data_IF_971201851019
#
_entry.id   IF_971201851019
#
_cell.length_a   1.000
_cell.length_b   1.000
_cell.length_c   1.000
_cell.angle_alpha   90.00
_cell.angle_beta   90.00
_cell.angle_gamma   90.00
#
_symmetry.space_group_name_H-M   'P 1'
#
loop_
_entity.id
_entity.type
_entity.pdbx_description
1 polymer ?
#
# COMPACT_ATOMS: atom_id res chain seq x y z
N UNK A 1 4.58 7.77 -32.73
CA UNK A 1 3.90 8.68 -31.44
C UNK A 1 4.70 8.42 -30.90
N UNK A 2 5.50 9.78 -30.13
CA UNK A 2 6.24 10.15 -28.78
C UNK A 2 5.68 9.79 -27.74
N UNK A 3 6.14 9.17 -26.80
CA UNK A 3 8.03 9.17 -25.86
C UNK A 3 7.34 9.57 -24.59
N UNK A 4 8.27 9.25 -23.36
CA UNK A 4 8.33 8.88 -22.30
C UNK A 4 7.47 7.59 -21.60
N UNK A 5 8.35 6.20 -20.94
CA UNK A 5 9.44 6.76 -20.12
C UNK A 5 9.36 6.89 -18.81
N UNK A 6 8.95 6.02 -17.70
CA UNK A 6 9.02 5.67 -16.58
C UNK A 6 8.21 4.50 -15.93
N UNK A 7 8.45 3.44 -15.66
CA UNK A 7 9.71 2.73 -14.70
C UNK A 7 9.21 2.51 -13.38
N UNK A 8 9.04 1.12 -12.90
CA UNK A 8 8.50 0.55 -11.97
C UNK A 8 6.87 0.74 -11.48
N UNK A 9 6.20 -0.91 -11.14
CA UNK A 9 6.84 -1.72 -10.33
C UNK A 9 6.44 -3.54 -10.44
N UNK A 10 6.99 -3.95 -11.21
CA UNK A 10 7.28 -5.62 -11.34
C UNK A 10 7.81 -5.67 -9.40
N UNK A 11 6.73 -5.96 -8.54
CA UNK A 11 7.39 -6.56 -7.51
C UNK A 11 7.48 -7.42 -7.82
N UNK A 12 8.61 -8.33 -8.32
CA UNK A 12 8.19 -9.95 -8.08
C UNK A 12 7.71 -10.57 -6.40
N UNK A 13 6.16 -10.80 -6.77
CA UNK A 13 5.92 -11.67 -5.41
C UNK A 13 6.86 -12.40 -4.79
N UNK A 14 7.29 -11.89 -3.84
CA UNK A 14 8.10 -13.13 -3.06
C UNK A 14 7.34 -13.62 -1.89
N UNK A 15 7.29 -14.86 -1.92
CA UNK A 15 6.72 -16.23 -1.64
C UNK A 15 6.30 -15.90 0.08
N UNK A 16 6.44 -14.77 0.59
CA UNK A 16 6.73 -14.89 1.94
C UNK A 16 5.24 -13.97 2.34
N UNK A 17 4.24 -13.77 2.00
CA UNK A 17 3.02 -13.44 3.02
C UNK A 17 3.35 -13.00 4.41
N UNK A 18 3.79 -12.39 4.84
CA UNK A 18 4.40 -13.17 6.55
C UNK A 18 3.62 -12.59 7.12
N UNK A 19 2.92 -13.82 8.10
CA UNK A 19 2.26 -13.52 9.51
C UNK A 19 1.96 -12.05 9.67
N UNK A 20 2.93 -11.31 9.99
CA UNK A 20 2.78 -9.50 10.07
C UNK A 20 1.49 -8.92 9.00
N UNK A 21 1.58 -9.34 7.75
CA UNK A 21 0.39 -8.75 7.09
C UNK A 21 -0.45 -8.91 7.68
N UNK A 22 -1.04 -10.21 8.11
CA UNK A 22 -2.22 -10.65 8.68
C UNK A 22 -2.67 -10.10 9.75
N UNK A 23 -1.42 -9.64 10.63
CA UNK A 23 -1.65 -8.97 12.07
C UNK A 23 -1.84 -7.55 11.59
N UNK A 24 -1.04 -6.50 10.34
CA UNK A 24 -1.10 -5.65 10.53
C UNK A 24 -2.51 -5.20 9.56
N UNK A 25 -3.04 -6.16 9.15
CA UNK A 25 -4.22 -5.96 8.28
C UNK A 25 -5.71 -5.72 9.70
N UNK A 26 -5.33 -6.54 10.35
CA UNK A 26 -6.35 -6.71 11.60
C UNK A 26 -6.20 -5.15 12.49
N UNK A 27 -5.10 -4.74 12.94
CA UNK A 27 -4.49 -3.76 13.44
C UNK A 27 -5.13 -2.53 12.52
N UNK A 28 -4.78 -2.62 11.35
CA UNK A 28 -4.71 -1.10 10.62
C UNK A 28 -6.14 -1.83 9.33
N UNK A 29 -6.96 -2.72 9.48
CA UNK A 29 -7.94 -3.11 8.85
C UNK A 29 -9.07 -1.75 8.09
N UNK A 30 -9.40 -0.92 9.83
CA UNK A 30 -10.16 0.38 9.33
C UNK A 30 -9.31 1.44 8.51
N UNK A 31 -7.66 1.80 8.42
CA UNK A 31 -7.29 2.74 7.62
C UNK A 31 -7.04 1.90 6.63
N UNK A 32 -6.72 0.72 6.00
CA UNK A 32 -6.91 -0.10 4.80
C UNK A 32 -8.00 0.29 4.34
N UNK A 33 -9.40 -0.12 4.99
CA UNK A 33 -10.46 0.15 4.00
C UNK A 33 -10.87 1.62 3.47
N UNK A 34 -10.08 2.49 4.39
CA UNK A 34 -10.00 4.15 4.01
C UNK A 34 -8.94 4.02 2.34
N UNK A 35 -7.89 3.48 2.92
CA UNK A 35 -6.91 3.65 1.41
C UNK A 35 -7.85 3.29 0.40
N UNK A 36 -8.28 2.04 0.54
CA UNK A 36 -8.70 1.13 -0.78
C UNK A 36 -9.71 1.76 -1.16
N UNK A 37 -10.52 2.84 -0.60
CA UNK A 37 -12.11 3.55 -1.27
C UNK A 37 -11.37 4.45 -1.74
N UNK A 38 -10.22 5.31 -1.25
CA UNK A 38 -8.88 6.06 -2.04
C UNK A 38 -8.25 5.80 -3.45
N UNK A 39 -7.74 4.40 -3.20
CA UNK A 39 -6.72 3.75 -3.90
C UNK A 39 -7.03 2.72 -4.35
N UNK A 40 -8.28 2.37 -4.96
CA UNK A 40 -8.53 0.83 -5.84
C UNK A 40 -7.87 0.10 -6.63
N UNK A 41 -6.93 1.01 -7.60
CA UNK A 41 -5.60 0.68 -7.84
C UNK A 41 -4.45 -0.35 -7.30
N UNK A 42 -4.46 0.30 -6.07
CA UNK A 42 -3.47 -0.56 -5.32
C UNK A 42 -3.58 -1.96 -4.39
N UNK A 43 -2.81 -2.62 -4.26
CA UNK A 43 -3.16 -3.84 -3.74
C UNK A 43 -3.23 -3.36 -1.86
N UNK A 44 -3.69 -4.62 -1.76
CA UNK A 44 -3.50 -4.57 -0.02
C UNK A 44 -2.67 -4.56 0.66
N UNK A 45 -1.75 -5.43 -0.06
CA UNK A 45 0.25 -5.55 0.76
C UNK A 45 0.74 -4.07 0.84
N UNK A 46 0.49 -3.45 -0.58
CA UNK A 46 1.11 -1.94 -0.63
C UNK A 46 0.47 -1.37 0.21
N UNK A 47 -0.85 -1.03 0.14
CA UNK A 47 -1.42 0.10 1.14
C UNK A 47 -1.14 -0.52 2.53
N UNK A 48 -1.08 -2.02 3.03
CA UNK A 48 -0.88 -2.02 4.54
C UNK A 48 0.50 -1.67 4.65
N UNK A 49 1.61 -1.86 3.66
CA UNK A 49 3.25 -1.40 4.06
C UNK A 49 3.23 0.00 3.93
N UNK A 50 2.40 1.09 3.43
CA UNK A 50 2.15 2.42 3.46
C UNK A 50 2.07 2.53 5.23
N UNK A 51 0.90 1.96 5.40
CA UNK A 51 -0.03 2.32 6.74
C UNK A 51 1.19 1.84 8.10
N UNK A 52 2.16 0.71 7.42
CA UNK A 52 2.96 0.42 8.62
C UNK A 52 3.88 1.59 8.59
N UNK A 53 4.57 1.83 7.33
CA UNK A 53 5.82 2.52 7.50
C UNK A 53 5.10 4.41 7.90
N UNK A 54 3.94 4.39 7.78
CA UNK A 54 3.28 5.33 8.24
C UNK A 54 3.38 5.67 9.90
N UNK A 55 3.45 3.68 10.47
CA UNK A 55 3.19 4.27 11.64
C UNK A 55 1.72 3.63 12.08
N UNK A 56 0.81 3.52 11.34
CA UNK A 56 -0.45 3.35 11.44
C UNK A 56 -1.04 4.83 11.27
N UNK A 57 -0.69 5.68 10.43
CA UNK A 57 -1.56 6.78 9.81
C UNK A 57 -1.99 6.59 8.73
N UNK A 58 -3.57 6.95 8.79
CA UNK A 58 -4.03 7.09 7.23
C UNK A 58 -4.04 7.94 6.62
N UNK A 59 -3.76 9.26 7.18
CA UNK A 59 -3.46 10.36 6.33
C UNK A 59 -2.31 10.98 5.74
N UNK A 60 -0.97 10.10 6.68
CA UNK A 60 0.34 10.03 6.20
C UNK A 60 0.48 8.92 4.87
N UNK A 61 -0.09 7.75 5.68
CA UNK A 61 0.04 6.71 4.14
C UNK A 61 -0.60 7.42 3.22
N UNK A 62 -1.72 7.97 2.90
CA UNK A 62 -2.16 8.67 1.41
C UNK A 62 -1.49 9.52 1.09
N UNK A 63 -0.45 10.44 1.79
CA UNK A 63 0.08 11.42 1.36
C UNK A 63 1.43 10.98 0.63
N UNK A 64 2.28 9.88 1.24
CA UNK A 64 3.06 8.79 0.66
C UNK A 64 2.76 8.28 -0.59
N UNK A 65 1.21 7.50 -0.72
CA UNK A 65 0.74 6.97 -1.62
C UNK A 65 0.96 7.66 -2.85
N UNK A 66 0.08 9.25 -2.47
CA UNK A 66 0.06 10.58 -3.35
C UNK A 66 1.21 11.11 -3.80
N UNK A 67 1.89 10.98 -3.60
CA UNK A 67 3.13 12.10 -4.01
C UNK A 67 3.96 10.77 -4.82
#
# INVERSE_FOLDING_TARGET
MTFYSTSSQRRPGGKDEPEDLRQLRREHGGSLATLKELFPDWTEEDLLYAIQDAGGDVNLATLRISE
#
